data_IF_406474237901
#
_entry.id   IF_406474237901
#
_cell.length_a   1.000
_cell.length_b   1.000
_cell.length_c   1.000
_cell.angle_alpha   90.00
_cell.angle_beta   90.00
_cell.angle_gamma   90.00
#
_symmetry.space_group_name_H-M   'P 1'
#
loop_
_entity.id
_entity.type
_entity.pdbx_description
1 polymer ?
#
# COMPACT_ATOMS: atom_id res chain seq x y z
N UNK A 1 25.98 4.02 -9.01
CA UNK A 1 26.45 5.12 -8.32
C UNK A 1 26.93 4.90 -6.75
N UNK A 2 26.16 4.03 -6.02
CA UNK A 2 27.00 3.48 -4.57
C UNK A 2 29.27 3.62 -4.66
N UNK A 3 28.85 2.75 -5.48
CA UNK A 3 30.53 2.55 -5.88
C UNK A 3 31.44 4.04 -6.27
N UNK A 4 30.34 5.05 -6.77
CA UNK A 4 30.87 6.31 -7.27
C UNK A 4 30.68 7.30 -6.23
N UNK A 5 30.56 6.74 -5.32
CA UNK A 5 30.54 7.73 -3.77
C UNK A 5 29.15 8.65 -3.40
N UNK A 6 28.20 7.81 -4.53
CA UNK A 6 26.90 8.84 -4.24
C UNK A 6 26.28 8.48 -2.94
N UNK A 7 25.78 9.54 -1.83
CA UNK A 7 25.11 9.59 -0.98
C UNK A 7 23.62 10.15 -0.62
N UNK A 8 22.78 9.69 0.10
CA UNK A 8 21.69 10.05 0.53
C UNK A 8 21.63 11.22 1.35
N UNK A 9 21.00 12.44 0.95
CA UNK A 9 21.09 13.71 1.65
C UNK A 9 19.64 13.85 2.80
N UNK A 10 18.57 13.24 2.20
CA UNK A 10 17.43 13.46 3.38
C UNK A 10 17.21 11.83 4.37
N UNK A 11 16.77 12.23 5.43
CA UNK A 11 15.67 10.73 5.82
C UNK A 11 15.13 9.83 4.55
N UNK A 12 15.43 8.61 4.39
CA UNK A 12 15.08 7.78 3.41
C UNK A 12 15.25 6.70 3.70
N UNK A 13 13.64 5.82 3.96
CA UNK A 13 13.63 4.46 3.64
C UNK A 13 14.14 3.50 2.56
N UNK A 14 14.33 2.05 2.52
CA UNK A 14 14.13 1.40 1.59
C UNK A 14 13.48 0.40 1.31
N UNK A 15 12.86 0.06 0.54
CA UNK A 15 11.69 -0.60 -0.06
C UNK A 15 12.15 -1.98 -1.73
N UNK A 16 12.91 -1.00 -1.94
CA UNK A 16 13.49 -2.36 -3.29
C UNK A 16 14.25 -2.95 -3.07
N UNK A 17 13.57 -4.19 -2.94
CA UNK A 17 14.28 -5.56 -3.00
C UNK A 17 13.35 -6.49 -3.70
N UNK A 18 13.82 -7.51 -4.63
CA UNK A 18 13.05 -8.47 -5.23
C UNK A 18 13.22 -9.78 -4.94
N UNK A 19 13.37 -9.89 -3.58
CA UNK A 19 13.78 -11.39 -2.78
C UNK A 19 13.71 -11.10 -1.39
N UNK A 20 13.01 -11.62 -0.61
CA UNK A 20 13.31 -12.36 1.03
C UNK A 20 14.81 -12.75 1.05
N UNK A 21 15.21 -11.55 1.51
CA UNK A 21 16.69 -11.30 2.24
C UNK A 21 17.08 -12.28 3.00
N UNK A 22 16.48 -13.32 3.74
CA UNK A 22 16.52 -13.90 4.67
C UNK A 22 16.46 -15.78 4.30
N UNK A 23 15.61 -16.04 3.43
CA UNK A 23 14.93 -17.01 2.89
C UNK A 23 14.58 -17.07 1.31
N UNK A 24 15.23 -16.18 0.36
CA UNK A 24 15.57 -16.17 -0.67
C UNK A 24 15.60 -17.58 -1.31
N UNK A 25 17.25 -17.84 -0.44
CA UNK A 25 17.51 -19.79 -1.42
C UNK A 25 16.92 -21.00 -0.73
N UNK A 26 16.23 -20.65 0.51
CA UNK A 26 15.33 -21.92 0.67
C UNK A 26 14.23 -21.91 0.36
N UNK A 27 14.09 -20.51 -0.36
CA UNK A 27 12.63 -20.62 -1.40
C UNK A 27 12.67 -21.13 -2.53
N UNK A 28 13.48 -21.42 -2.82
CA UNK A 28 14.25 -21.86 -4.58
C UNK A 28 14.86 -20.64 -5.42
N UNK A 29 15.02 -19.55 -5.10
CA UNK A 29 15.27 -18.61 -5.60
C UNK A 29 16.64 -18.75 -6.71
N UNK A 30 16.76 -18.24 -7.86
CA UNK A 30 17.91 -18.56 -8.70
C UNK A 30 19.08 -17.48 -8.22
N UNK A 31 20.05 -18.39 -7.63
CA UNK A 31 21.25 -17.90 -7.42
C UNK A 31 22.17 -16.69 -7.50
N UNK A 32 21.73 -16.48 -9.10
CA UNK A 32 22.54 -15.01 -9.96
C UNK A 32 21.32 -14.02 -9.64
N UNK A 33 20.29 -14.45 -9.24
CA UNK A 33 19.16 -13.31 -9.39
C UNK A 33 19.19 -13.35 -7.92
N UNK A 34 18.93 -13.97 -6.99
CA UNK A 34 18.54 -13.87 -5.53
C UNK A 34 20.16 -12.54 -5.12
N UNK A 35 21.47 -13.50 -6.02
CA UNK A 35 22.46 -12.68 -5.58
C UNK A 35 22.78 -10.69 -5.79
N UNK A 36 22.12 -10.89 -7.25
CA UNK A 36 22.21 -9.10 -7.90
C UNK A 36 20.79 -8.42 -6.90
N UNK A 37 19.83 -9.21 -6.68
CA UNK A 37 18.93 -8.44 -5.88
C UNK A 37 19.24 -8.06 -4.66
N UNK A 38 20.17 -8.82 -4.21
CA UNK A 38 20.65 -8.29 -2.46
C UNK A 38 21.92 -7.24 -2.69
N UNK A 39 22.64 -7.53 -3.88
CA UNK A 39 23.54 -6.12 -4.03
C UNK A 39 23.21 -4.78 -4.32
N UNK A 40 21.87 -5.16 -5.05
CA UNK A 40 20.91 -3.61 -5.25
C UNK A 40 20.43 -3.15 -4.40
N UNK A 41 20.26 -3.41 -3.21
CA UNK A 41 19.68 -3.34 -1.57
C UNK A 41 20.52 -2.85 -0.68
N UNK A 42 21.46 -3.73 -1.09
CA UNK A 42 23.24 -3.42 -0.23
C UNK A 42 23.73 -1.97 -1.01
N UNK A 43 23.55 -2.01 -1.98
CA UNK A 43 24.05 -0.32 -2.35
C UNK A 43 23.40 0.49 -2.09
N UNK A 44 21.62 0.37 -2.09
CA UNK A 44 20.79 1.53 -1.21
C UNK A 44 21.58 2.23 0.12
N UNK A 45 21.77 0.89 0.78
CA UNK A 45 21.98 0.85 2.00
C UNK A 45 23.36 1.75 2.23
N UNK A 46 24.15 1.32 1.44
CA UNK A 46 25.24 1.84 1.48
C UNK A 46 25.79 3.45 1.20
N UNK A 47 24.97 4.09 0.79
CA UNK A 47 24.45 4.90 0.19
C UNK A 47 23.94 5.87 1.29
N UNK A 48 23.28 5.46 2.26
CA UNK A 48 22.51 5.64 3.44
C UNK A 48 21.39 5.55 3.68
N UNK A 49 20.75 4.92 2.80
CA UNK A 49 18.95 4.64 3.14
C UNK A 49 18.84 3.69 4.11
N UNK A 50 18.02 3.62 4.90
CA UNK A 50 17.56 3.25 6.47
C UNK A 50 16.59 1.71 5.46
N UNK A 51 17.05 0.51 6.21
CA UNK A 51 16.68 -0.95 5.72
C UNK A 51 15.22 -1.52 5.75
N UNK A 52 14.46 -0.52 5.82
CA UNK A 52 13.10 -0.73 6.26
C UNK A 52 12.15 -2.34 5.11
N UNK A 53 12.49 -2.18 4.28
CA UNK A 53 12.41 -3.23 3.12
C UNK A 53 10.53 -3.59 3.41
N UNK A 54 9.81 -2.40 3.73
CA UNK A 54 8.33 -2.38 3.45
C UNK A 54 7.67 -1.93 1.87
N UNK A 55 6.98 -2.26 2.08
CA UNK A 55 5.61 -1.83 0.66
C UNK A 55 4.65 -0.78 1.67
N UNK A 56 4.87 -0.71 2.67
CA UNK A 56 3.89 0.03 3.40
C UNK A 56 4.20 0.80 4.24
N UNK A 57 5.46 1.84 4.12
CA UNK A 57 6.63 2.38 4.93
C UNK A 57 5.30 3.73 5.83
N UNK A 58 4.01 3.99 5.63
CA UNK A 58 2.81 4.81 6.25
C UNK A 58 2.66 4.04 7.66
N UNK A 59 3.07 2.38 7.33
CA UNK A 59 3.18 1.91 9.04
C UNK A 59 3.98 1.61 10.28
N UNK A 60 5.23 2.52 9.88
CA UNK A 60 6.30 2.51 10.44
C UNK A 60 6.04 3.39 11.67
N UNK A 61 7.07 3.88 12.57
CA UNK A 61 6.93 4.63 13.59
C UNK A 61 6.90 6.09 13.61
N UNK A 62 7.31 6.95 12.67
CA UNK A 62 7.10 7.70 11.83
C UNK A 62 6.64 7.93 10.31
N UNK A 63 5.04 8.38 10.59
CA UNK A 63 4.56 8.50 8.65
C UNK A 63 4.34 9.92 8.88
N UNK A 64 4.98 10.32 7.37
CA UNK A 64 4.66 11.75 7.03
C UNK A 64 3.50 12.47 7.50
N UNK A 65 4.05 13.59 7.85
CA UNK A 65 2.49 14.64 8.22
C UNK A 65 1.79 14.79 7.53
N UNK A 66 0.52 15.39 7.44
CA UNK A 66 -0.32 16.21 6.68
C UNK A 66 0.81 17.72 6.58
N UNK A 67 0.89 17.90 4.59
CA UNK A 67 0.99 19.05 4.22
C UNK A 67 2.88 18.92 4.23
N UNK A 68 3.16 17.53 4.43
CA UNK A 68 4.72 17.28 4.36
C UNK A 68 4.98 16.68 2.74
N UNK A 69 6.10 17.57 2.36
CA UNK A 69 6.31 17.00 1.17
C UNK A 69 7.64 16.09 0.66
N UNK A 70 7.56 14.83 0.47
CA UNK A 70 7.90 13.71 0.68
C UNK A 70 8.22 13.06 -1.21
N UNK A 71 9.05 12.02 -0.64
CA UNK A 71 9.76 11.33 -2.53
C UNK A 71 9.33 10.14 -2.32
N UNK A 72 7.94 9.63 -2.45
CA UNK A 72 7.88 8.27 -2.85
C UNK A 72 7.21 7.28 -3.85
N UNK A 73 7.64 6.40 -4.60
CA UNK A 73 7.29 6.01 -5.88
C UNK A 73 7.03 4.46 -5.66
N UNK A 74 6.60 3.62 -4.37
CA UNK A 74 5.88 2.70 -4.52
C UNK A 74 4.05 3.00 -4.41
N UNK A 75 3.96 2.48 -5.09
CA UNK A 75 2.04 2.79 -5.78
C UNK A 75 1.17 2.74 -4.75
N UNK A 76 0.87 2.44 -4.02
CA UNK A 76 0.21 2.06 -3.07
C UNK A 76 0.24 3.28 -1.96
N UNK A 77 1.98 3.16 -1.57
CA UNK A 77 2.54 4.11 -0.54
C UNK A 77 1.94 5.69 -0.91
N UNK A 78 2.27 5.16 -2.03
CA UNK A 78 1.72 7.46 -2.65
C UNK A 78 0.69 7.67 -2.76
N UNK A 79 -0.43 6.64 -2.73
CA UNK A 79 -2.07 6.94 -2.99
C UNK A 79 -2.28 7.43 -1.18
N UNK A 80 -1.63 6.46 -0.70
CA UNK A 80 -1.92 6.14 0.90
C UNK A 80 -1.44 7.72 1.79
N UNK A 81 -0.58 7.92 1.72
CA UNK A 81 0.06 9.05 1.90
C UNK A 81 -0.19 10.69 1.70
N UNK A 82 -0.72 10.47 0.25
CA UNK A 82 -1.89 11.46 -0.50
C UNK A 82 -2.87 11.55 0.18
N UNK A 83 -3.51 10.38 -0.14
CA UNK A 83 -4.91 10.57 0.45
C UNK A 83 -5.56 10.30 1.43
N UNK A 84 -4.92 9.69 2.82
CA UNK A 84 -4.95 9.18 4.11
C UNK A 84 -3.99 10.15 5.02
N UNK A 85 -2.99 10.25 4.78
CA UNK A 85 -2.08 11.35 5.47
C UNK A 85 -2.56 12.68 5.19
N UNK A 86 -2.46 12.88 4.31
CA UNK A 86 -2.62 14.29 3.66
C UNK A 86 -1.10 14.65 3.57
N UNK A 87 0.27 14.06 3.20
CA UNK A 87 1.22 14.19 2.83
C UNK A 87 1.51 14.38 1.36
N UNK A 88 2.22 14.96 0.49
CA UNK A 88 2.54 15.36 -0.57
C UNK A 88 3.52 14.72 -1.15
N UNK A 89 3.17 13.79 -2.13
CA UNK A 89 3.91 13.49 -3.63
C UNK A 89 3.99 12.98 -4.69
N UNK A 90 4.24 13.15 -5.43
CA UNK A 90 4.16 12.64 -7.32
C UNK A 90 3.84 11.04 -7.18
N UNK A 91 3.49 10.71 -7.77
CA UNK A 91 3.54 9.20 -8.75
C UNK A 91 4.39 8.91 -9.55
N UNK A 92 6.03 8.94 -8.74
CA UNK A 92 7.23 9.01 -9.49
C UNK A 92 7.60 7.69 -10.12
N UNK A 93 8.50 7.41 -11.46
CA UNK A 93 9.28 6.59 -11.70
C UNK A 93 10.33 6.15 -10.56
N UNK A 94 10.69 5.26 -10.64
CA UNK A 94 12.25 4.65 -10.00
C UNK A 94 13.23 5.27 -10.46
N UNK A 95 14.02 5.75 -9.28
CA UNK A 95 14.87 6.37 -9.52
C UNK A 95 15.16 8.04 -9.49
N UNK A 96 14.05 8.60 -9.69
CA UNK A 96 13.35 10.14 -9.43
C UNK A 96 13.58 10.12 -8.25
N UNK A 97 12.99 8.69 -7.24
CA UNK A 97 12.66 9.19 -5.49
C UNK A 97 13.87 8.97 -5.26
N UNK A 98 14.96 8.17 -5.82
CA UNK A 98 16.58 8.10 -5.35
C UNK A 98 17.50 9.51 -5.66
N UNK A 99 16.72 10.08 -7.01
CA UNK A 99 17.59 11.65 -6.61
C UNK A 99 16.77 12.60 -5.93
N UNK A 100 15.51 12.66 -5.68
CA UNK A 100 15.46 13.32 -4.77
C UNK A 100 15.62 12.96 -3.27
N UNK A 101 16.24 12.01 -2.79
CA UNK A 101 16.94 11.58 -1.75
C UNK A 101 18.04 11.97 -1.76
N UNK A 102 18.87 12.15 -2.96
CA UNK A 102 20.23 12.41 -3.16
C UNK A 102 20.43 14.00 -2.86
N UNK A 103 19.13 14.68 -3.25
CA UNK A 103 19.10 16.19 -3.53
C UNK A 103 18.60 16.79 -2.57
N UNK A 104 17.62 16.22 -1.84
CA UNK A 104 16.49 16.71 -0.98
C UNK A 104 15.25 17.67 -2.15
N UNK A 105 15.60 17.75 -3.07
CA UNK A 105 14.89 18.40 -4.03
C UNK A 105 13.71 17.30 -4.93
N UNK A 106 12.48 17.88 -5.33
CA UNK A 106 11.16 17.21 -5.91
C UNK A 106 11.25 18.73 -6.68
N UNK A 107 10.28 17.96 -7.97
CA UNK A 107 9.20 19.09 -8.93
C UNK A 107 8.39 19.64 -8.10
N UNK A 108 8.08 21.14 -7.78
CA UNK A 108 7.26 21.53 -7.55
C UNK A 108 5.48 21.53 -8.66
N UNK A 109 5.10 20.44 -8.65
CA UNK A 109 4.23 20.21 -9.37
C UNK A 109 3.32 19.00 -9.03
N UNK A 110 1.91 18.97 -9.87
CA UNK A 110 0.77 17.90 -9.54
C UNK A 110 0.47 18.04 -7.97
N UNK A 111 0.31 16.66 -7.09
CA UNK A 111 0.20 16.99 -6.06
C UNK A 111 1.04 17.32 -4.80
N UNK A 112 2.27 18.24 -5.33
CA UNK A 112 3.08 18.93 -4.22
C UNK A 112 2.23 20.26 -4.44
N UNK A 113 1.20 20.56 -5.23
CA UNK A 113 0.56 21.92 -5.30
C UNK A 113 -0.85 21.47 -5.13
N UNK A 114 -2.02 22.11 -4.20
CA UNK A 114 -3.24 22.61 -4.24
C UNK A 114 -3.74 22.67 -4.83
N UNK A 115 -3.94 22.86 -6.42
CA UNK A 115 -4.58 22.49 -7.81
C UNK A 115 -4.23 21.29 -8.60
N UNK A 116 -3.46 20.99 -8.02
CA UNK A 116 -2.93 19.20 -8.63
C UNK A 116 -3.53 18.73 -7.64
N UNK A 117 -4.34 18.91 -6.86
CA UNK A 117 -5.06 17.47 -5.66
C UNK A 117 -6.73 17.63 -5.45
N UNK A 118 -7.39 18.50 -6.84
CA UNK A 118 -8.66 18.57 -6.90
C UNK A 118 -9.12 17.21 -7.34
N UNK A 119 -10.23 16.69 -6.75
CA UNK A 119 -11.40 15.61 -7.50
C UNK A 119 -11.43 16.36 -9.09
N UNK A 120 -11.15 15.94 -10.33
CA UNK A 120 -11.89 15.74 -11.65
C UNK A 120 -12.63 14.86 -12.05
N UNK A 121 -13.21 13.73 -11.29
CA UNK A 121 -14.18 12.72 -11.39
C UNK A 121 -15.02 12.74 -9.86
N UNK A 122 -16.40 12.73 -10.31
CA UNK A 122 -16.70 12.42 -8.42
C UNK A 122 -17.60 10.85 -8.75
N UNK A 123 -17.59 10.13 -8.25
CA UNK A 123 -17.81 8.48 -7.88
C UNK A 123 -18.69 8.45 -7.12
N UNK A 124 -20.16 7.84 -7.61
CA UNK A 124 -21.65 7.89 -6.29
C UNK A 124 -21.39 6.08 -6.09
N UNK A 125 -21.46 5.46 -5.00
CA UNK A 125 -21.92 4.60 -4.47
C UNK A 125 -23.31 4.21 -4.64
N UNK A 126 -23.95 3.69 -5.65
CA UNK A 126 -25.13 3.55 -5.46
C UNK A 126 -26.01 2.67 -4.59
N UNK A 127 -25.50 2.03 -3.91
CA UNK A 127 -25.72 1.46 -2.76
C UNK A 127 -24.41 0.54 -1.99
N UNK A 128 -24.97 1.16 -0.74
CA UNK A 128 -23.49 0.64 0.10
C UNK A 128 -24.17 -0.45 0.98
N UNK A 129 -23.18 -1.35 0.80
CA UNK A 129 -24.00 -3.16 1.56
C UNK A 129 -24.15 -2.40 3.40
N UNK A 130 -24.77 -2.56 3.90
CA UNK A 130 -25.09 -2.82 5.14
C UNK A 130 -23.91 -3.81 5.90
N UNK A 131 -23.48 -4.84 5.40
CA UNK A 131 -22.29 -5.81 6.19
C UNK A 131 -21.53 -5.82 4.85
N UNK A 132 -20.31 -5.45 5.36
CA UNK A 132 -18.84 -5.64 4.51
C UNK A 132 -17.92 -6.38 5.26
N UNK A 133 -17.45 -7.55 4.45
CA UNK A 133 -16.34 -7.93 5.04
C UNK A 133 -14.94 -7.44 4.23
N UNK A 134 -13.75 -8.11 4.43
CA UNK A 134 -12.29 -6.99 3.81
C UNK A 134 -12.48 -7.51 2.66
N UNK A 135 -12.91 -8.09 1.89
CA UNK A 135 -12.81 -8.24 0.69
C UNK A 135 -13.48 -7.60 -0.13
N UNK A 136 -14.17 -6.20 0.27
CA UNK A 136 -15.15 -5.74 -0.09
C UNK A 136 -14.47 -3.90 -0.83
N UNK A 137 -13.04 -4.35 0.28
CA UNK A 137 -12.24 -2.74 0.30
C UNK A 137 -11.21 -2.89 -0.86
N UNK A 138 -10.70 -3.87 -1.32
CA UNK A 138 -10.08 -4.16 -2.35
C UNK A 138 -10.83 -3.90 -3.72
N UNK A 139 -11.90 -4.73 -3.37
CA UNK A 139 -12.67 -4.66 -4.74
C UNK A 139 -12.85 -3.85 -5.39
N UNK A 140 -13.73 -2.79 -4.35
CA UNK A 140 -14.11 -1.48 -4.15
C UNK A 140 -12.92 -0.28 -5.09
N UNK A 141 -12.06 -0.33 -4.70
CA UNK A 141 -10.44 0.25 -4.54
C UNK A 141 -9.96 -0.10 -6.45
N UNK A 142 -9.92 -1.28 -6.64
CA UNK A 142 -10.01 -1.84 -7.85
C UNK A 142 -11.00 -1.05 -9.04
N UNK A 143 -12.05 -1.27 -8.66
CA UNK A 143 -13.12 -0.59 -9.81
C UNK A 143 -13.13 0.98 -9.70
N UNK A 144 -12.96 1.28 -8.75
CA UNK A 144 -12.54 3.19 -8.82
C UNK A 144 -11.36 3.23 -9.20
N UNK A 145 -9.75 2.67 -9.36
CA UNK A 145 -9.26 3.08 -10.15
C UNK A 145 -9.27 2.70 -11.94
N UNK A 146 -10.10 1.50 -11.80
CA UNK A 146 -10.80 1.32 -13.38
C UNK A 146 -11.39 2.73 -13.70
N UNK A 147 -12.21 3.05 -13.37
CA UNK A 147 -13.31 4.07 -13.64
C UNK A 147 -12.23 5.42 -13.51
N UNK A 148 -11.85 5.86 -13.22
CA UNK A 148 -10.45 6.62 -12.34
C UNK A 148 -9.07 6.55 -13.15
N UNK A 149 -8.59 6.12 -14.55
CA UNK A 149 -7.28 5.57 -14.66
C UNK A 149 -6.57 6.74 -14.99
N UNK A 150 -6.65 7.78 -14.93
CA UNK A 150 -5.79 8.89 -15.26
C UNK A 150 -6.11 10.18 -14.72
N UNK A 151 -7.21 10.03 -13.32
CA UNK A 151 -7.38 11.28 -12.82
C UNK A 151 -7.93 11.04 -11.38
N UNK A 152 -8.04 12.34 -10.23
CA UNK A 152 -8.72 11.73 -9.06
C UNK A 152 -9.44 12.07 -8.91
N UNK A 153 -10.59 10.89 -8.17
CA UNK A 153 -11.67 10.64 -7.76
C UNK A 153 -11.80 11.64 -6.45
N UNK A 154 -13.21 11.74 -6.05
CA UNK A 154 -14.03 11.81 -5.07
C UNK A 154 -15.12 10.54 -5.02
N UNK A 155 -15.05 10.03 -4.54
CA UNK A 155 -15.80 8.84 -3.97
C UNK A 155 -16.61 9.05 -2.79
N UNK A 156 -18.36 9.56 -3.16
CA UNK A 156 -19.53 9.41 -2.33
C UNK A 156 -20.17 7.94 -1.76
N UNK A 157 -20.55 8.17 -0.75
CA UNK A 157 -21.86 6.91 -0.36
C UNK A 157 -21.43 6.15 0.94
N UNK A 158 -19.76 6.48 1.52
CA UNK A 158 -19.73 5.63 2.35
C UNK A 158 -19.40 6.83 3.92
N UNK A 159 -20.03 8.11 3.65
CA UNK A 159 -19.66 9.05 4.93
C UNK A 159 -20.10 8.65 6.07
N UNK A 160 -21.95 7.68 6.29
CA UNK A 160 -22.42 7.16 7.58
C UNK A 160 -21.29 5.62 7.90
N UNK A 161 -20.38 5.01 6.93
CA UNK A 161 -19.73 3.80 7.79
C UNK A 161 -18.69 3.99 8.20
N UNK A 162 -17.97 3.61 8.94
CA UNK A 162 -16.52 3.25 9.97
C UNK A 162 -15.80 2.98 8.82
N UNK A 163 -14.63 3.21 8.27
CA UNK A 163 -13.42 2.92 7.60
C UNK A 163 -12.48 2.97 8.26
N UNK A 164 -11.90 2.04 8.79
CA UNK A 164 -10.61 1.40 9.83
C UNK A 164 -9.25 1.90 8.61
N UNK A 165 -8.50 2.11 8.98
CA UNK A 165 -6.82 1.98 8.45
C UNK A 165 -6.08 1.47 7.25
N UNK A 166 -6.70 -0.04 8.03
CA UNK A 166 -7.15 -1.54 7.12
C UNK A 166 -7.81 -1.56 5.70
N UNK A 167 -8.49 -1.05 5.80
CA UNK A 167 -9.62 -0.94 5.03
C UNK A 167 -9.38 0.12 3.59
N UNK A 168 -9.00 1.49 4.43
CA UNK A 168 -8.09 2.44 3.79
C UNK A 168 -6.80 1.95 2.85
N UNK A 169 -6.14 0.76 3.91
CA UNK A 169 -4.70 0.76 3.22
C UNK A 169 -5.14 0.00 1.62
N UNK A 170 -6.37 -1.46 2.03
CA UNK A 170 -6.33 -1.86 0.74
C UNK A 170 -7.45 -1.54 0.01
N UNK A 171 -8.16 -0.13 -0.22
CA UNK A 171 -8.47 0.66 -1.30
C UNK A 171 -7.34 1.02 -1.88
N UNK A 172 -6.56 2.06 -1.52
CA UNK A 172 -5.14 2.89 -1.91
C UNK A 172 -4.32 1.54 -3.05
N UNK A 173 -4.37 0.55 -1.97
CA UNK A 173 -3.74 -0.30 -2.83
C UNK A 173 -4.28 -1.18 -4.26
N UNK A 174 -5.12 -1.59 -4.23
CA UNK A 174 -6.13 -1.91 -5.36
C UNK A 174 -6.34 -0.71 -6.28
N UNK A 175 -6.67 0.57 -5.67
CA UNK A 175 -6.84 1.49 -6.62
C UNK A 175 -5.26 1.99 -7.15
N UNK A 176 -4.04 1.78 -6.54
CA UNK A 176 -3.25 2.27 -7.19
C UNK A 176 -2.89 1.06 -8.14
N UNK A 177 -3.07 -0.05 -8.12
CA UNK A 177 -3.00 -1.13 -9.48
C UNK A 177 -3.80 -1.00 -10.49
N UNK A 178 -4.39 -0.05 -10.76
CA UNK A 178 -5.50 0.17 -11.93
C UNK A 178 -6.04 1.67 -12.63
N UNK A 179 -5.07 2.68 -11.32
CA UNK A 179 -4.98 4.15 -11.60
C UNK A 179 -4.04 4.60 -11.55
N UNK A 180 -3.05 5.29 -12.96
CA UNK A 180 -2.58 6.18 -12.96
C UNK A 180 -2.30 7.21 -11.86
N UNK A 181 -3.93 7.90 -10.94
CA UNK A 181 -3.24 8.99 -10.15
C UNK A 181 -2.91 8.72 -9.41
N UNK A 182 -2.56 9.56 -8.43
CA UNK A 182 -1.34 9.63 -7.62
C UNK A 182 -2.34 9.80 -6.02
N UNK A 183 -3.64 10.29 -6.48
CA UNK A 183 -4.59 9.92 -4.70
C UNK A 183 -5.59 9.52 -5.26
N UNK A 184 -6.54 9.64 -4.37
CA UNK A 184 -7.81 9.79 -4.06
C UNK A 184 -8.73 9.77 -3.34
N UNK A 185 -9.70 10.77 -3.24
CA UNK A 185 -10.67 11.24 -2.05
C UNK A 185 -11.87 10.05 -1.70
N UNK A 186 -12.20 10.50 -0.84
CA UNK A 186 -13.20 9.43 0.14
C UNK A 186 -13.88 10.27 0.91
N UNK A 187 -15.28 10.96 0.50
CA UNK A 187 -16.30 11.40 1.38
C UNK A 187 -16.32 11.46 2.90
N UNK A 188 -16.38 11.87 3.91
CA UNK A 188 -16.38 11.97 5.30
C UNK A 188 -15.05 10.96 6.26
N UNK A 189 -14.24 10.67 4.80
CA UNK A 189 -13.04 9.87 5.72
C UNK A 189 -11.56 10.54 4.77
N UNK A 190 -11.43 11.04 4.00
CA UNK A 190 -10.27 11.63 3.72
C UNK A 190 -10.10 13.06 3.90
N UNK A 191 -8.46 13.37 4.40
CA UNK A 191 -8.42 14.93 5.28
C UNK A 191 -8.86 16.32 4.05
N UNK A 192 -9.10 15.88 2.83
CA UNK A 192 -9.08 16.37 1.84
C UNK A 192 -10.33 16.47 1.34
N UNK A 193 -11.11 15.56 1.52
CA UNK A 193 -12.20 15.56 0.56
C UNK A 193 -13.39 16.45 0.44
N UNK A 194 -12.92 17.65 1.96
CA UNK A 194 -13.91 18.37 1.50
C UNK A 194 -13.31 19.80 0.33
N UNK A 195 -12.40 19.74 -0.36
CA UNK A 195 -11.37 20.28 -1.20
C UNK A 195 -12.63 20.35 -2.50
N UNK A 196 -12.99 21.93 -3.32
CA UNK A 196 -13.64 21.60 -4.41
C UNK A 196 -13.11 21.09 -5.15
N UNK A 197 -13.92 20.46 -6.24
CA UNK A 197 -13.99 19.28 -7.39
C UNK A 197 -13.19 20.54 -8.52
N UNK A 198 -12.62 19.93 -9.13
CA UNK A 198 -12.39 20.77 -10.78
C UNK A 198 -13.84 20.98 -11.10
N UNK A 199 -13.70 22.43 -11.80
CA UNK A 199 -14.83 22.51 -12.55
C UNK A 199 -15.68 21.76 -13.68
N UNK A 200 -14.82 21.23 -14.52
CA UNK A 200 -14.96 19.76 -15.39
C UNK A 200 -15.03 19.07 -14.60
N UNK A 201 -14.71 18.31 -12.92
CA UNK A 201 -15.12 17.21 -12.93
C UNK A 201 -16.61 16.40 -13.36
N UNK A 202 -16.08 15.32 -13.74
CA UNK A 202 -17.69 14.32 -14.54
C UNK A 202 -17.91 13.68 -13.24
N UNK A 203 -19.33 12.90 -13.61
CA UNK A 203 -20.01 12.15 -12.76
C UNK A 203 -20.07 10.69 -13.38
N UNK A 204 -19.65 9.58 -12.58
CA UNK A 204 -20.20 8.16 -12.49
C UNK A 204 -20.68 7.55 -11.53
N UNK A 205 -21.14 6.44 -11.58
CA UNK A 205 -22.09 5.91 -10.46
C UNK A 205 -21.00 4.26 -10.29
N UNK A 206 -20.60 3.88 -9.51
CA UNK A 206 -20.56 2.36 -9.21
C UNK A 206 -21.97 1.76 -8.20
N UNK A 207 -22.07 0.49 -9.42
CA UNK A 207 -23.32 -0.13 -8.92
C UNK A 207 -23.08 -1.54 -8.33
N UNK A 208 -23.93 -2.06 -7.99
CA UNK A 208 -23.83 -3.57 -7.67
C UNK A 208 -23.35 -4.37 -8.89
N UNK A 209 -23.82 -4.55 -9.93
CA UNK A 209 -23.45 -5.34 -11.25
C UNK A 209 -21.84 -4.88 -11.42
N UNK A 210 -21.42 -3.76 -11.52
CA UNK A 210 -19.93 -3.53 -11.39
C UNK A 210 -18.87 -4.28 -10.60
N UNK A 211 -19.58 -4.32 -9.50
CA UNK A 211 -18.78 -4.94 -8.11
C UNK A 211 -18.78 -6.09 -8.42
N UNK A 212 -20.09 -7.23 -8.98
CA UNK A 212 -19.64 -8.09 -9.10
C UNK A 212 -19.18 -8.68 -10.41
N UNK A 213 -19.49 -7.99 -11.38
CA UNK A 213 -18.77 -8.09 -12.44
C UNK A 213 -16.70 -8.37 -12.38
N UNK A 214 -16.89 -7.16 -11.37
CA UNK A 214 -14.97 -7.18 -10.88
C UNK A 214 -14.64 -8.01 -9.93
N UNK A 215 -15.80 -8.61 -9.09
CA UNK A 215 -15.58 -9.62 -8.44
C UNK A 215 -15.38 -11.38 -9.37
N UNK A 216 -16.52 -11.24 -10.41
CA UNK A 216 -16.22 -12.43 -11.58
C UNK A 216 -14.77 -12.27 -12.45
N UNK A 217 -13.94 -10.68 -12.49
CA UNK A 217 -12.61 -11.04 -13.29
C UNK A 217 -11.75 -11.22 -12.62
N UNK A 218 -12.03 -11.05 -11.31
CA UNK A 218 -10.63 -11.30 -10.28
C UNK A 218 -10.64 -12.84 -9.55
N UNK A 219 -11.50 -13.27 -9.87
CA UNK A 219 -11.87 -14.40 -9.06
C UNK A 219 -11.81 -15.74 -9.99
N UNK A 220 -11.00 -15.84 -10.91
CA UNK A 220 -11.34 -16.69 -12.48
C UNK A 220 -10.09 -17.41 -12.27
N UNK A 221 -9.85 -18.33 -11.11
CA UNK A 221 -9.08 -19.56 -10.89
C UNK A 221 -9.96 -20.35 -10.65
N UNK A 222 -8.82 -22.02 -10.45
CA UNK A 222 -9.55 -23.15 -10.47
C UNK A 222 -9.63 -22.90 -9.04
N UNK A 223 -10.71 -24.10 -9.14
CA UNK A 223 -11.00 -24.30 -7.17
C UNK A 223 -9.88 -24.98 -6.35
N UNK A 224 -8.78 -25.89 -7.20
CA UNK A 224 -7.79 -26.15 -6.29
C UNK A 224 -6.58 -25.42 -6.24
N UNK A 225 -6.20 -25.31 -5.29
CA UNK A 225 -5.37 -23.79 -4.71
C UNK A 225 -4.30 -25.15 -3.97
N UNK A 226 -2.97 -24.93 -4.63
CA UNK A 226 -1.60 -25.25 -3.67
C UNK A 226 -1.08 -24.05 -2.80
N UNK A 227 -1.28 -22.84 -2.70
CA UNK A 227 -0.66 -21.46 -2.33
C UNK A 227 -1.54 -20.71 -1.97
N UNK A 228 -1.61 -20.11 -0.77
CA UNK A 228 -2.12 -18.94 -0.29
C UNK A 228 -1.76 -17.93 -0.03
N UNK A 229 -1.26 -16.58 -0.13
CA UNK A 229 -0.46 -15.71 -0.39
C UNK A 229 -0.80 -14.44 0.17
N UNK A 230 -1.04 -14.02 1.47
CA UNK A 230 -1.37 -12.56 1.55
C UNK A 230 -0.54 -12.04 2.19
N UNK A 231 -1.22 -10.12 1.52
CA UNK A 231 0.03 -9.02 2.32
C UNK A 231 0.11 -8.63 1.52
N UNK A 232 -0.24 -7.91 0.51
CA UNK A 232 0.41 -6.93 -0.47
C UNK A 232 -0.69 -6.05 -0.65
N UNK A 233 -0.60 -5.12 0.18
CA UNK A 233 0.66 -4.54 0.56
C UNK A 233 0.78 -5.55 2.09
N UNK A 234 2.10 -5.02 2.62
CA UNK A 234 2.46 -5.74 3.71
C UNK A 234 1.30 -5.76 4.89
N UNK A 235 1.06 -6.49 5.51
CA UNK A 235 0.48 -7.02 6.84
C UNK A 235 0.07 -5.96 7.90
N UNK A 236 -0.56 -5.41 8.52
CA UNK A 236 -0.55 -4.63 9.48
C UNK A 236 -0.32 -5.41 11.12
N UNK A 237 -0.27 -5.13 12.00
CA UNK A 237 -0.40 -6.17 13.40
C UNK A 237 -1.83 -6.28 13.65
N UNK A 238 -2.83 -5.53 13.28
CA UNK A 238 -4.24 -5.91 13.43
C UNK A 238 -4.67 -6.66 12.43
N UNK A 239 -3.90 -6.83 11.22
CA UNK A 239 -4.60 -7.80 10.14
C UNK A 239 -4.43 -9.17 10.44
N UNK A 240 -2.96 -9.43 10.91
CA UNK A 240 -1.87 -10.57 11.72
C UNK A 240 -3.02 -10.93 13.13
N UNK A 241 -3.52 -10.28 13.84
CA UNK A 241 -4.47 -10.78 14.67
C UNK A 241 -5.97 -11.44 14.45
N UNK A 242 -6.32 -10.61 13.11
CA UNK A 242 -7.59 -11.23 12.64
C UNK A 242 -7.04 -12.87 12.11
N UNK A 243 -6.00 -13.01 11.41
CA UNK A 243 -5.45 -14.18 10.33
C UNK A 243 -5.45 -14.87 11.70
N UNK A 244 -4.66 -14.74 13.02
CA UNK A 244 -4.56 -15.71 14.28
C UNK A 244 -6.02 -16.20 14.76
N UNK A 245 -7.20 -15.02 14.57
CA UNK A 245 -8.05 -15.64 15.75
C UNK A 245 -8.84 -15.95 14.17
N UNK A 246 -8.85 -16.16 13.05
CA UNK A 246 -9.44 -17.15 12.14
C UNK A 246 -9.04 -18.42 12.09
N UNK A 247 -7.13 -18.54 12.53
CA UNK A 247 -7.22 -20.08 12.74
C UNK A 247 -7.57 -20.80 14.25
N UNK A 248 -7.78 -20.16 14.91
CA UNK A 248 -8.13 -20.50 16.18
C UNK A 248 -9.07 -22.05 16.39
N UNK A 249 -8.20 -22.48 16.63
CA UNK A 249 -8.69 -24.44 17.03
C UNK A 249 -8.88 -25.24 15.42
N UNK A 250 -8.23 -24.46 14.56
CA UNK A 250 -8.01 -24.57 12.77
C UNK A 250 -6.75 -24.94 12.58
N UNK A 251 -6.45 -25.55 10.97
CA UNK A 251 -5.19 -26.02 10.74
C UNK A 251 -5.54 -25.76 9.01
N UNK A 252 -4.62 -25.19 8.57
CA UNK A 252 -4.71 -25.05 7.26
C UNK A 252 -4.54 -26.43 5.91
N UNK A 253 -4.88 -26.86 5.54
CA UNK A 253 -4.76 -28.35 4.49
C UNK A 253 -2.98 -28.49 4.19
N UNK A 254 -2.77 -29.78 4.75
CA UNK A 254 -1.11 -30.12 4.50
C UNK A 254 -0.87 -29.83 3.30
N UNK A 255 -1.91 -29.86 1.93
CA UNK A 255 -0.74 -29.76 0.86
C UNK A 255 -0.96 -28.05 0.14
N UNK A 256 -1.75 -27.67 1.30
CA UNK A 256 -1.51 -26.00 0.80
C UNK A 256 -0.91 -25.20 1.33
N UNK A 257 0.24 -24.55 1.04
CA UNK A 257 1.24 -23.40 1.57
C UNK A 257 0.34 -22.35 1.85
N UNK A 258 0.58 -21.51 2.64
CA UNK A 258 0.48 -20.18 3.66
C UNK A 258 1.62 -19.19 3.48
N UNK A 259 1.77 -17.81 2.62
CA UNK A 259 2.84 -17.06 3.04
C UNK A 259 1.94 -16.17 3.69
N UNK A 260 2.20 -15.30 4.46
CA UNK A 260 2.09 -14.11 5.35
C UNK A 260 3.38 -12.99 4.83
N UNK A 261 2.87 -12.04 4.45
CA UNK A 261 4.38 -11.15 4.07
C UNK A 261 4.02 -10.02 5.06
N UNK A 262 4.76 -9.59 6.01
CA UNK A 262 5.17 -8.68 6.77
C UNK A 262 6.11 -7.99 6.72
N UNK A 263 6.28 -6.37 7.77
CA UNK A 263 7.12 -5.40 7.80
C UNK A 263 8.22 -6.02 9.20
N UNK A 264 9.48 -5.92 8.28
CA UNK A 264 10.51 -6.59 9.64
C UNK A 264 9.80 -5.77 11.32
N UNK A 265 9.44 -4.51 11.03
CA UNK A 265 9.03 -3.66 12.25
C UNK A 265 7.72 -4.75 13.22
N UNK A 266 6.77 -5.14 12.41
CA UNK A 266 5.73 -6.02 12.96
C UNK A 266 6.01 -7.09 13.03
N UNK A 267 7.33 -7.89 12.37
CA UNK A 267 8.11 -8.70 12.99
C UNK A 267 8.64 -9.03 14.28
N UNK A 268 9.24 -7.95 14.91
CA UNK A 268 9.99 -7.81 15.43
C UNK A 268 8.99 -7.30 16.96
N UNK A 269 7.98 -6.47 16.69
CA UNK A 269 6.92 -6.42 17.61
C UNK A 269 6.15 -7.83 18.05
N UNK A 270 6.28 -9.08 17.26
CA UNK A 270 5.91 -10.14 17.50
C UNK A 270 6.54 -10.87 18.18
N UNK A 271 7.78 -10.79 17.89
CA UNK A 271 9.27 -11.24 18.45
C UNK A 271 9.28 -11.22 20.10
N UNK A 272 9.27 -10.02 20.13
CA UNK A 272 9.53 -9.15 21.80
C UNK A 272 8.03 -9.85 22.55
N UNK A 273 7.04 -9.75 22.06
CA UNK A 273 6.12 -10.37 22.76
C UNK A 273 6.03 -11.58 23.41
N UNK A 274 6.18 -12.52 22.43
CA UNK A 274 6.35 -13.95 22.54
C UNK A 274 7.67 -14.26 23.36
N UNK A 275 8.55 -13.64 23.68
CA UNK A 275 9.83 -13.39 24.30
C UNK A 275 9.06 -12.80 26.20
N UNK A 276 8.65 -11.89 26.08
CA UNK A 276 7.74 -11.76 27.32
C UNK A 276 6.68 -12.82 28.03
N UNK A 277 6.01 -13.29 26.85
CA UNK A 277 5.39 -14.52 27.05
C UNK A 277 5.58 -15.56 28.03
N UNK A 278 7.07 -15.77 27.91
CA UNK A 278 7.97 -17.02 28.19
C UNK A 278 8.51 -16.27 29.35
N UNK A 279 8.88 -15.07 29.91
CA UNK A 279 9.51 -14.92 31.08
C UNK A 279 8.15 -14.46 32.15
N UNK A 280 7.00 -14.96 32.03
CA UNK A 280 6.13 -14.72 32.71
C UNK A 280 5.45 -16.44 33.13
N UNK A 281 5.98 -17.26 32.25
CA UNK A 281 5.13 -18.38 33.00
C UNK A 281 6.49 -19.63 33.68
N UNK A 282 7.37 -18.90 33.81
CA UNK A 282 8.71 -19.38 34.56
C UNK A 282 9.12 -19.27 35.79
#
# INVERSE_FOLDING_TARGET
MAAKGARIRIPTTINAISVDRRNWRQQGVDHAFGSRASRLADSYVDMGAVPSFTCAPYLLGDPPAAGECIGWSESNAVIYANSVLGARTLKIPDYLDLFVAMTGRAPYCGTYADSGRQARRIVELAAVPTDVDDGFWPLLGWVLGKLSPDRIPLLRGLEEMKVGDDAMKAVCAAFGSTSGAPMLHIAGHTPEAGMPSAPAADRVTIDREMLADAWRQLNSGGADIDLVAIGSPHLSLAELHLINAAFDGRHRHADVKLILTIGRDVLNILSLRHSTANHLTG
#
